data_IF_326698732009
#
_entry.id   IF_326698732009
#
_cell.length_a   1.000
_cell.length_b   1.000
_cell.length_c   1.000
_cell.angle_alpha   90.00
_cell.angle_beta   90.00
_cell.angle_gamma   90.00
#
_symmetry.space_group_name_H-M   'P 1'
#
loop_
_entity.id
_entity.type
_entity.pdbx_description
1 polymer ?
#
# COMPACT_ATOMS: atom_id res chain seq x y z
N UNK A 1 20.63 2.85 7.85
CA UNK A 1 21.49 1.49 7.79
C UNK A 1 21.36 0.84 8.99
N UNK A 2 21.21 -0.49 9.52
CA UNK A 2 20.78 -1.44 10.48
C UNK A 2 21.78 -1.71 11.28
N UNK A 3 22.38 -0.63 12.02
CA UNK A 3 23.77 -0.82 12.83
C UNK A 3 22.98 -2.01 13.95
N UNK A 4 24.02 -2.47 14.41
CA UNK A 4 24.19 -3.27 15.47
C UNK A 4 23.23 -4.29 15.51
N UNK A 5 22.52 -4.49 14.65
CA UNK A 5 21.57 -5.90 14.14
C UNK A 5 21.64 -6.36 12.74
N UNK A 6 20.46 -7.84 12.57
CA UNK A 6 20.57 -8.20 11.20
C UNK A 6 19.38 -7.14 10.61
N UNK A 7 19.59 -6.63 8.95
CA UNK A 7 18.78 -6.71 8.71
C UNK A 7 17.46 -7.32 7.93
N UNK A 8 16.03 -6.59 8.32
CA UNK A 8 14.88 -7.54 8.18
C UNK A 8 14.78 -8.21 6.59
N UNK A 9 15.54 -7.73 5.88
CA UNK A 9 15.27 -8.29 4.36
C UNK A 9 16.39 -9.79 4.66
N UNK A 10 17.27 -9.97 5.34
CA UNK A 10 17.88 -10.88 5.98
C UNK A 10 17.54 -12.64 6.31
N UNK A 11 16.31 -11.85 7.34
CA UNK A 11 15.68 -13.33 8.30
C UNK A 11 15.38 -14.14 6.81
N UNK A 12 15.02 -15.34 6.99
CA UNK A 12 14.60 -16.69 6.53
C UNK A 12 13.88 -17.42 7.09
N UNK A 13 13.10 -16.78 8.01
CA UNK A 13 11.99 -18.13 9.42
C UNK A 13 12.16 -17.27 10.66
N UNK A 14 11.40 -17.40 11.63
CA UNK A 14 11.11 -17.17 12.91
C UNK A 14 11.97 -17.77 13.71
N UNK A 15 12.90 -18.98 13.67
CA UNK A 15 13.54 -19.64 14.92
C UNK A 15 14.46 -19.08 15.51
N UNK A 16 15.95 -18.71 14.15
CA UNK A 16 16.59 -17.73 14.73
C UNK A 16 16.43 -16.55 15.32
N UNK A 17 15.30 -15.86 15.40
CA UNK A 17 14.75 -14.59 16.10
C UNK A 17 14.36 -15.04 17.28
N UNK A 18 13.45 -16.05 17.32
CA UNK A 18 12.90 -16.54 18.96
C UNK A 18 14.01 -16.67 19.71
N UNK A 19 15.09 -17.98 19.07
CA UNK A 19 15.37 -18.79 19.82
C UNK A 19 16.89 -17.78 20.58
N UNK A 20 17.48 -16.51 19.52
CA UNK A 20 18.04 -15.26 20.24
C UNK A 20 16.97 -14.82 21.22
N UNK A 21 16.03 -14.03 20.83
CA UNK A 21 15.31 -13.64 21.69
C UNK A 21 15.25 -14.43 23.34
N UNK A 22 15.55 -15.79 23.02
CA UNK A 22 15.12 -16.24 24.26
C UNK A 22 16.27 -16.66 25.27
N UNK A 23 17.85 -16.75 24.02
CA UNK A 23 18.69 -16.51 25.17
C UNK A 23 19.43 -15.10 25.13
N UNK A 24 19.16 -14.53 24.81
CA UNK A 24 19.50 -12.52 25.26
C UNK A 24 18.40 -12.15 26.31
N UNK A 25 17.01 -12.69 26.03
CA UNK A 25 15.85 -12.02 27.17
C UNK A 25 15.40 -10.37 26.75
N UNK A 26 16.51 -10.14 25.06
CA UNK A 26 16.69 -8.78 24.71
C UNK A 26 15.81 -8.66 23.63
N UNK A 27 15.03 -7.83 23.49
CA UNK A 27 14.39 -7.47 21.74
C UNK A 27 15.58 -7.50 20.45
N UNK A 28 15.43 -8.44 19.87
CA UNK A 28 15.96 -9.01 18.52
C UNK A 28 16.00 -7.86 17.58
N UNK A 29 16.92 -7.04 16.82
CA UNK A 29 17.04 -6.11 16.03
C UNK A 29 17.14 -6.72 14.35
N UNK A 30 16.87 -6.61 13.55
CA UNK A 30 15.49 -5.54 13.51
C UNK A 30 14.51 -6.79 12.78
N UNK A 31 13.23 -6.21 13.05
CA UNK A 31 11.97 -5.95 12.02
C UNK A 31 11.55 -5.31 11.23
N UNK A 32 10.68 -5.68 10.40
CA UNK A 32 9.82 -5.11 9.40
C UNK A 32 8.40 -5.82 9.68
N UNK A 33 7.14 -5.33 9.15
CA UNK A 33 5.84 -5.85 9.28
C UNK A 33 5.66 -7.40 8.86
N UNK A 34 6.45 -7.89 7.74
CA UNK A 34 6.66 -9.44 7.34
C UNK A 34 7.54 -10.24 8.13
N UNK A 35 8.19 -9.63 8.91
CA UNK A 35 9.19 -10.23 9.86
C UNK A 35 8.46 -10.13 11.03
N UNK A 36 7.29 -9.32 11.61
CA UNK A 36 6.65 -9.96 13.04
C UNK A 36 5.24 -10.56 12.46
N UNK A 37 4.87 -10.51 11.50
CA UNK A 37 3.99 -11.36 11.00
C UNK A 37 4.43 -13.10 10.66
N UNK A 38 5.39 -13.07 9.97
CA UNK A 38 6.10 -14.43 10.56
C UNK A 38 6.29 -15.07 11.94
N UNK A 39 7.11 -13.82 12.51
CA UNK A 39 7.25 -15.05 13.74
C UNK A 39 6.07 -14.99 14.91
N UNK A 40 4.74 -14.27 14.62
CA UNK A 40 3.61 -14.46 15.35
C UNK A 40 2.57 -15.45 14.48
N UNK A 41 2.82 -16.00 13.40
CA UNK A 41 2.08 -16.99 12.83
C UNK A 41 2.98 -18.31 13.50
N UNK A 42 4.13 -18.29 13.40
CA UNK A 42 5.11 -19.45 14.17
C UNK A 42 4.83 -19.38 16.06
N UNK A 43 4.26 -18.10 16.55
CA UNK A 43 3.70 -17.99 18.28
C UNK A 43 2.80 -18.87 17.89
N UNK A 44 1.27 -18.25 16.85
CA UNK A 44 -0.40 -18.72 17.01
C UNK A 44 -0.23 -20.31 16.66
N UNK A 45 0.52 -20.74 15.68
CA UNK A 45 0.65 -22.29 15.39
C UNK A 45 1.26 -22.79 16.29
N UNK A 46 2.08 -22.43 16.96
CA UNK A 46 2.97 -23.49 18.00
C UNK A 46 2.08 -23.76 19.53
N UNK A 47 1.37 -22.70 19.37
CA UNK A 47 0.39 -22.67 20.23
C UNK A 47 -0.92 -23.59 19.75
N UNK A 48 -1.22 -24.03 19.08
CA UNK A 48 -2.24 -24.66 18.23
C UNK A 48 -3.58 -23.77 17.67
N UNK A 49 -3.10 -22.10 17.58
CA UNK A 49 -3.97 -21.58 17.03
C UNK A 49 -3.93 -21.42 15.29
N UNK A 50 -5.21 -22.15 14.65
CA UNK A 50 -4.61 -21.75 13.48
C UNK A 50 -4.43 -20.26 12.52
N UNK A 51 -3.34 -20.54 11.93
CA UNK A 51 -2.98 -18.98 11.89
C UNK A 51 -2.50 -18.81 10.15
N UNK A 52 -2.60 -17.68 9.53
CA UNK A 52 -1.83 -17.34 8.50
C UNK A 52 -1.45 -15.93 7.96
N UNK A 53 -0.66 -15.98 7.58
CA UNK A 53 -0.19 -14.49 7.29
C UNK A 53 -1.33 -13.68 6.32
N UNK A 54 -1.42 -12.79 5.92
CA UNK A 54 -2.31 -11.99 4.89
C UNK A 54 -0.80 -10.55 4.53
N UNK A 55 -1.36 -10.26 3.51
CA UNK A 55 -0.38 -8.98 2.64
C UNK A 55 -1.54 -8.49 1.87
N UNK A 56 -1.33 -7.19 2.76
CA UNK A 56 -2.50 -5.77 1.59
C UNK A 56 -1.53 -5.21 0.91
N UNK A 57 -2.07 -4.61 0.01
CA UNK A 57 -1.42 -4.01 -0.99
C UNK A 57 -1.74 -2.42 -1.39
N UNK A 58 -1.23 -1.49 -1.47
CA UNK A 58 -1.42 -0.20 -0.82
C UNK A 58 -2.72 -0.07 0.52
N UNK A 59 -1.60 -0.31 1.24
CA UNK A 59 -2.16 -0.41 2.56
C UNK A 59 -1.94 1.16 2.88
N UNK A 60 -3.21 1.48 3.72
CA UNK A 60 -3.75 2.63 4.52
C UNK A 60 -2.95 2.72 5.81
N UNK A 61 -1.76 3.73 5.93
CA UNK A 61 -1.52 3.79 7.12
C UNK A 61 -1.96 5.06 7.96
N UNK A 62 -2.92 5.40 8.56
CA UNK A 62 -4.23 6.08 8.99
C UNK A 62 -3.43 6.79 10.12
N UNK A 63 -3.27 7.60 10.54
CA UNK A 63 -2.74 8.50 12.05
C UNK A 63 -3.71 8.57 12.85
N UNK A 64 -5.27 9.24 12.31
CA UNK A 64 -6.00 9.69 13.53
C UNK A 64 -7.47 9.20 13.16
N UNK A 65 -7.81 7.97 12.55
CA UNK A 65 -9.13 6.97 12.69
C UNK A 65 -9.76 7.41 12.02
N UNK A 66 -9.77 8.30 11.12
CA UNK A 66 -10.61 8.97 10.50
C UNK A 66 -11.17 8.76 9.39
N UNK A 67 -10.10 7.09 8.89
CA UNK A 67 -10.81 6.69 7.00
C UNK A 67 -10.71 7.42 6.25
N UNK A 68 -9.58 8.09 6.53
CA UNK A 68 -9.52 8.93 5.04
C UNK A 68 -7.84 9.50 5.24
N UNK A 69 -7.12 9.29 4.43
CA UNK A 69 -5.49 9.48 4.16
C UNK A 69 -5.60 11.12 3.66
N UNK A 70 -5.15 11.77 4.22
CA UNK A 70 -5.07 13.33 3.41
C UNK A 70 -3.32 13.17 3.11
N UNK A 71 -3.47 13.76 1.54
CA UNK A 71 -2.33 13.77 0.54
C UNK A 71 -2.28 15.30 0.62
N UNK A 72 -1.21 16.38 0.72
CA UNK A 72 -1.26 17.53 1.35
C UNK A 72 -0.07 17.46 -0.22
N UNK A 73 -0.29 18.64 -1.71
CA UNK A 73 0.76 18.90 -1.83
C UNK A 73 0.79 20.44 -1.94
N UNK A 74 1.89 20.80 -2.75
CA UNK A 74 1.84 21.60 -3.32
C UNK A 74 1.80 22.70 -4.23
N UNK A 75 2.11 23.92 -4.75
CA UNK A 75 1.59 24.83 -6.40
C UNK A 75 2.57 23.43 -7.83
N UNK A 76 3.40 23.09 -7.33
CA UNK A 76 4.23 22.24 -8.43
C UNK A 76 3.63 20.73 -8.20
N UNK A 77 3.18 20.22 -7.22
CA UNK A 77 2.20 19.02 -6.74
C UNK A 77 3.28 18.04 -6.13
N UNK A 78 4.27 18.58 -5.74
CA UNK A 78 5.29 18.08 -5.10
C UNK A 78 4.53 17.31 -3.51
N UNK A 79 4.46 16.51 -2.67
CA UNK A 79 3.60 15.88 -1.49
C UNK A 79 4.37 16.85 -0.47
N UNK A 80 4.13 17.94 0.12
CA UNK A 80 4.52 18.26 1.42
C UNK A 80 4.70 17.05 2.11
N UNK A 81 5.84 16.87 2.44
CA UNK A 81 6.24 15.86 3.98
C UNK A 81 5.72 16.16 5.10
N UNK A 82 5.50 17.68 5.35
CA UNK A 82 5.48 18.16 7.21
C UNK A 82 4.16 18.20 6.82
N UNK A 83 3.32 18.15 6.21
CA UNK A 83 1.30 18.36 6.27
C UNK A 83 1.48 17.01 5.90
N UNK A 84 1.82 16.37 4.92
CA UNK A 84 1.13 14.81 4.72
C UNK A 84 1.78 13.94 6.34
N UNK A 85 0.86 13.64 6.70
CA UNK A 85 1.39 12.76 7.98
C UNK A 85 1.05 10.98 8.13
N UNK A 86 -0.06 10.79 7.06
CA UNK A 86 -0.38 9.40 6.70
C UNK A 86 0.31 8.87 5.56
N UNK A 87 0.58 7.85 5.30
CA UNK A 87 1.34 6.80 4.45
C UNK A 87 0.66 6.01 3.97
N UNK A 88 0.96 5.80 2.84
CA UNK A 88 0.43 3.93 1.61
C UNK A 88 1.61 3.71 1.50
N UNK A 89 1.83 2.18 2.37
CA UNK A 89 2.75 1.43 2.27
C UNK A 89 2.34 0.45 0.77
N UNK A 90 3.24 0.39 0.24
CA UNK A 90 3.14 -0.06 -0.79
C UNK A 90 2.56 -1.74 -1.07
N UNK A 91 3.19 -2.49 -0.10
CA UNK A 91 2.42 -3.83 0.85
C UNK A 91 2.79 -3.48 2.37
N UNK A 92 1.56 -3.76 3.23
CA UNK A 92 1.73 -4.67 4.41
C UNK A 92 1.28 -5.90 4.95
N UNK A 93 2.00 -6.38 6.00
CA UNK A 93 1.75 -7.60 6.44
C UNK A 93 1.06 -7.94 7.88
N UNK A 94 -0.11 -8.64 7.89
CA UNK A 94 -0.39 -9.02 9.26
C UNK A 94 -0.83 -10.44 9.66
N UNK A 95 -1.48 -10.94 10.95
CA UNK A 95 -1.93 -12.17 11.03
C UNK A 95 -3.50 -12.58 10.84
N UNK A 96 -3.95 -13.59 10.32
CA UNK A 96 -5.22 -13.81 10.84
C UNK A 96 -5.62 -15.15 11.66
N UNK A 97 -5.90 -15.24 12.91
CA UNK A 97 -6.05 -16.35 13.63
C UNK A 97 -7.73 -17.08 13.79
N UNK A 98 -8.03 -18.08 13.64
CA UNK A 98 -9.34 -18.49 13.68
C UNK A 98 -9.89 -18.45 14.92
N UNK A 99 -10.49 -18.45 15.09
CA UNK A 99 -11.04 -18.66 16.88
C UNK A 99 -12.98 -18.25 16.81
N UNK A 100 -13.77 -18.45 17.34
CA UNK A 100 -14.91 -18.20 17.83
C UNK A 100 -15.00 -16.82 18.36
N UNK A 101 -15.88 -15.83 18.40
CA UNK A 101 -15.54 -14.49 19.28
C UNK A 101 -17.13 -14.39 19.95
N UNK A 102 -17.19 -15.41 21.16
CA UNK A 102 -18.03 -15.35 22.24
C UNK A 102 -18.41 -14.13 22.74
N UNK A 103 -17.98 -12.84 23.19
CA UNK A 103 -17.59 -11.90 23.33
C UNK A 103 -18.56 -10.95 22.23
N UNK A 104 -18.73 -11.40 21.19
CA UNK A 104 -19.21 -10.48 20.18
C UNK A 104 -20.85 -11.01 19.20
N UNK A 105 -21.81 -10.57 18.73
CA UNK A 105 -23.00 -11.37 18.50
C UNK A 105 -22.71 -12.27 17.45
N UNK A 106 -23.50 -13.20 17.48
CA UNK A 106 -23.30 -14.38 16.49
C UNK A 106 -22.74 -13.85 14.82
N UNK A 107 -22.12 -14.32 14.32
CA UNK A 107 -21.46 -14.06 12.89
C UNK A 107 -20.59 -13.51 13.00
N UNK A 108 -19.23 -13.40 14.10
CA UNK A 108 -18.09 -12.54 14.00
C UNK A 108 -17.23 -13.66 13.97
N UNK A 109 -17.34 -14.90 14.44
CA UNK A 109 -16.10 -15.40 14.09
C UNK A 109 -15.61 -15.74 13.01
N UNK A 110 -14.44 -17.13 13.47
CA UNK A 110 -14.24 -17.12 12.33
C UNK A 110 -12.31 -16.65 12.19
N UNK A 111 -12.13 -16.19 11.27
CA UNK A 111 -10.72 -15.11 10.98
C UNK A 111 -10.98 -13.85 11.60
N UNK A 112 -9.96 -13.47 12.67
CA UNK A 112 -9.35 -12.39 13.21
C UNK A 112 -8.28 -11.66 13.01
N UNK A 113 -8.57 -10.43 12.29
CA UNK A 113 -6.84 -9.64 12.05
C UNK A 113 -6.39 -9.42 13.57
N UNK A 114 -5.09 -9.65 13.55
CA UNK A 114 -4.32 -8.91 14.51
C UNK A 114 -2.86 -8.93 13.68
N UNK A 115 -2.47 -7.35 14.04
CA UNK A 115 -1.29 -7.09 13.62
C UNK A 115 -0.25 -7.23 14.65
N UNK A 116 0.83 -7.12 14.69
CA UNK A 116 1.94 -7.30 15.72
C UNK A 116 2.99 -5.65 15.39
N UNK A 117 2.92 -5.63 14.00
CA UNK A 117 3.57 -4.24 13.78
C UNK A 117 3.26 -3.02 14.10
N UNK A 118 4.05 -2.42 15.29
CA UNK A 118 3.63 -0.75 16.42
C UNK A 118 3.45 -0.24 15.26
N UNK A 119 1.92 -0.04 14.56
CA UNK A 119 1.85 1.25 13.94
C UNK A 119 0.84 2.45 15.04
N UNK A 120 -0.27 1.53 15.49
CA UNK A 120 -0.64 2.73 16.41
C UNK A 120 -0.77 2.17 17.98
N UNK A 121 -1.17 3.30 18.54
CA UNK A 121 -1.36 2.47 20.17
C UNK A 121 -3.00 2.61 20.18
N UNK A 122 -2.63 1.09 20.57
CA UNK A 122 -4.42 0.61 21.44
C UNK A 122 -4.21 0.14 22.72
N UNK A 123 -5.13 1.29 23.61
CA UNK A 123 -5.16 1.14 24.80
C UNK A 123 -3.54 1.79 25.77
N UNK A 124 -2.95 2.43 25.00
CA UNK A 124 -1.70 3.36 25.14
C UNK A 124 -0.24 1.55 25.53
N UNK A 125 -0.72 1.25 24.48
CA UNK A 125 0.21 0.03 23.76
C UNK A 125 0.16 -0.28 22.51
N UNK A 126 1.29 -0.64 21.58
CA UNK A 126 1.48 -1.01 20.80
C UNK A 126 0.75 -2.63 20.18
N UNK A 127 -0.70 -2.85 19.76
CA UNK A 127 -0.93 -4.15 19.30
C UNK A 127 -2.11 -3.48 18.74
N UNK A 128 -2.34 -4.89 17.63
CA UNK A 128 -3.81 -4.69 17.00
C UNK A 128 -4.71 -5.86 16.93
N UNK A 129 -5.81 -5.83 17.26
CA UNK A 129 -6.96 -7.04 16.96
C UNK A 129 -7.28 -7.75 18.70
N UNK A 130 -7.48 -8.51 18.63
CA UNK A 130 -8.11 -9.24 17.50
C UNK A 130 -9.86 -8.46 16.48
N UNK A 131 -9.78 -8.08 15.44
CA UNK A 131 -10.33 -7.96 14.70
C UNK A 131 -11.06 -9.00 13.76
N UNK A 132 -12.55 -8.84 13.67
CA UNK A 132 -13.51 -9.48 13.05
C UNK A 132 -13.52 -9.44 11.82
N UNK A 133 -12.69 -10.24 10.59
CA UNK A 133 -12.36 -9.90 9.71
C UNK A 133 -13.97 -9.31 8.79
N UNK A 134 -15.15 -10.12 9.10
CA UNK A 134 -16.17 -9.95 8.86
C UNK A 134 -17.12 -8.93 9.57
N UNK A 135 -16.85 -8.50 9.97
CA UNK A 135 -17.04 -7.10 10.48
C UNK A 135 -16.13 -5.72 10.05
N UNK A 136 -15.36 -5.88 9.85
CA UNK A 136 -14.70 -5.05 9.07
C UNK A 136 -15.43 -5.25 7.63
N UNK A 137 -15.67 -6.20 6.91
CA UNK A 137 -16.53 -6.28 5.58
C UNK A 137 -18.04 -5.44 5.61
N UNK A 138 -18.40 -5.27 7.04
CA UNK A 138 -19.54 -4.50 6.88
C UNK A 138 -19.47 -3.65 7.48
N UNK A 139 -18.20 -2.95 7.69
CA UNK A 139 -17.96 -1.44 8.63
C UNK A 139 -18.54 -1.66 10.06
N UNK A 140 -18.52 -2.73 10.34
CA UNK A 140 -19.24 -3.38 11.72
C UNK A 140 -18.39 -2.50 12.98
N UNK A 141 -17.30 -1.47 12.81
CA UNK A 141 -16.10 -1.11 13.45
C UNK A 141 -16.49 -0.69 15.12
N UNK A 142 -17.51 -0.74 15.62
CA UNK A 142 -17.60 -0.64 16.68
C UNK A 142 -17.04 -1.89 17.47
N UNK A 143 -17.19 -3.17 17.15
CA UNK A 143 -16.67 -4.38 17.92
C UNK A 143 -15.32 -4.24 17.65
N UNK A 144 -14.95 -4.33 19.00
CA UNK A 144 -13.63 -4.73 19.53
C UNK A 144 -13.12 -5.89 18.69
N UNK A 145 -11.79 -5.79 18.72
CA UNK A 145 -10.53 -4.77 19.03
C UNK A 145 -10.33 -4.22 17.86
N UNK A 146 -9.83 -2.85 18.03
CA UNK A 146 -9.26 -2.40 16.59
C UNK A 146 -9.93 -2.20 15.49
N UNK A 147 -11.12 -2.74 15.48
CA UNK A 147 -11.84 -2.68 13.78
C UNK A 147 -12.16 -1.52 13.16
N UNK A 148 -11.95 -0.22 14.04
CA UNK A 148 -11.45 0.91 12.90
C UNK A 148 -10.18 1.37 12.43
N UNK A 149 -9.15 0.80 13.03
CA UNK A 149 -7.89 0.90 12.25
C UNK A 149 -7.56 -0.16 11.07
N UNK A 150 -8.02 -1.10 11.29
CA UNK A 150 -7.90 -2.69 10.67
C UNK A 150 -8.67 -1.92 9.04
N UNK A 151 -9.96 -1.37 9.17
CA UNK A 151 -10.85 -1.20 8.32
C UNK A 151 -10.25 0.21 7.77
N UNK A 152 -9.55 1.07 8.03
CA UNK A 152 -9.00 2.44 7.47
C UNK A 152 -7.82 1.30 6.74
N UNK A 153 -7.00 0.33 6.70
CA UNK A 153 -5.66 -0.13 6.29
C UNK A 153 -6.31 -0.86 4.92
N UNK A 154 -7.65 -0.96 4.52
CA UNK A 154 -8.09 -1.37 3.77
C UNK A 154 -9.14 -1.12 2.81
N UNK A 155 -9.63 0.20 3.12
CA UNK A 155 -10.58 1.12 2.64
C UNK A 155 -11.17 2.90 2.96
N UNK A 156 -9.81 3.11 3.61
CA UNK A 156 -9.79 4.50 3.84
C UNK A 156 -9.68 5.44 1.85
N UNK A 157 -10.41 6.21 2.20
CA UNK A 157 -10.42 7.65 1.00
C UNK A 157 -8.88 8.09 1.10
N UNK A 158 -8.74 8.29 -0.01
CA UNK A 158 -7.79 9.13 -0.02
C UNK A 158 -7.98 10.77 -0.89
N UNK A 159 -7.69 11.71 0.01
CA UNK A 159 -8.26 13.19 -0.36
C UNK A 159 -6.60 13.79 -0.87
N UNK A 160 -6.47 14.12 -2.22
CA UNK A 160 -5.61 15.25 -2.56
C UNK A 160 -6.00 16.22 -2.46
N UNK A 161 -4.88 17.32 -1.28
CA UNK A 161 -5.24 18.39 -0.71
C UNK A 161 -4.11 19.62 -1.43
N UNK A 162 -4.50 20.29 -2.19
CA UNK A 162 -3.72 21.46 -2.58
C UNK A 162 -3.60 22.51 -1.06
N UNK A 163 -2.40 22.69 -0.54
CA UNK A 163 -1.70 23.39 0.33
C UNK A 163 -1.34 24.86 -0.47
N UNK A 164 -2.31 26.23 -0.38
CA UNK A 164 -2.24 27.20 -0.90
C UNK A 164 -1.14 27.72 0.21
N UNK A 165 -0.22 29.10 0.22
CA UNK A 165 0.58 30.01 0.56
C UNK A 165 0.06 30.68 1.51
N UNK A 166 -1.09 31.14 1.22
CA UNK A 166 -2.02 31.87 2.80
C UNK A 166 -2.64 30.66 3.76
N UNK A 167 -2.10 29.65 3.83
CA UNK A 167 -2.50 28.42 4.88
C UNK A 167 -4.06 27.81 4.34
N UNK A 168 -4.92 27.68 3.21
CA UNK A 168 -5.94 27.60 2.71
C UNK A 168 -5.85 25.92 1.55
N UNK A 169 -6.35 25.30 2.21
CA UNK A 169 -6.24 23.51 2.03
C UNK A 169 -7.37 24.12 1.27
N UNK A 170 -7.09 23.16 -0.44
CA UNK A 170 -8.12 23.06 -1.36
C UNK A 170 -8.25 21.57 -1.98
N UNK A 171 -8.89 20.88 -1.69
CA UNK A 171 -9.51 19.37 -2.43
C UNK A 171 -9.57 19.27 -3.79
N UNK A 172 -8.42 18.53 -4.40
CA UNK A 172 -8.24 18.38 -6.01
C UNK A 172 -9.12 17.13 -6.48
N UNK A 173 -8.80 15.99 -5.51
CA UNK A 173 -9.48 14.61 -5.92
C UNK A 173 -9.36 14.02 -4.65
N UNK A 174 -10.71 12.53 -5.10
CA UNK A 174 -10.57 12.08 -3.58
C UNK A 174 -10.62 10.51 -4.52
N UNK A 175 -9.80 9.78 -4.41
CA UNK A 175 -9.37 8.71 -4.79
C UNK A 175 -9.51 7.18 -3.93
N UNK A 176 -11.41 6.87 -4.33
CA UNK A 176 -11.92 5.56 -3.82
C UNK A 176 -11.30 4.27 -3.99
N UNK A 177 -10.65 4.24 -4.79
CA UNK A 177 -10.32 2.87 -5.04
C UNK A 177 -8.80 2.83 -4.66
N UNK A 178 -7.72 3.79 -4.28
CA UNK A 178 -6.35 3.10 -4.20
C UNK A 178 -5.88 2.28 -2.92
N UNK A 179 -6.57 2.25 -2.04
CA UNK A 179 -6.49 1.88 -0.73
C UNK A 179 -7.06 0.05 -0.76
N UNK A 180 -5.74 -0.73 -0.21
CA UNK A 180 -6.59 -2.08 -0.13
C UNK A 180 -6.47 -2.88 -1.90
N UNK A 181 -5.98 -2.43 -2.73
CA UNK A 181 -6.26 -2.95 -3.60
C UNK A 181 -6.11 -4.44 -3.94
N UNK A 182 -5.59 -5.32 -3.49
CA UNK A 182 -5.35 -6.12 -3.58
C UNK A 182 -4.98 -7.03 -2.27
N UNK A 183 -5.80 -8.05 -1.47
CA UNK A 183 -5.33 -8.61 -0.18
C UNK A 183 -4.98 -10.29 -0.86
N UNK A 184 -3.87 -10.82 -0.40
CA UNK A 184 -3.38 -11.77 -0.34
C UNK A 184 -2.93 -13.03 0.64
N UNK A 185 -3.12 -13.96 0.51
CA UNK A 185 -2.28 -15.17 1.49
C UNK A 185 -2.05 -16.58 0.58
N UNK A 186 -1.23 -17.19 1.39
CA UNK A 186 -0.59 -18.59 1.15
C UNK A 186 -2.05 -19.70 0.50
N UNK A 187 -2.04 -19.92 -0.74
CA UNK A 187 -2.65 -21.73 -0.89
C UNK A 187 -2.85 -22.84 0.36
N UNK A 188 -4.09 -23.52 0.54
CA UNK A 188 -3.76 -24.39 1.18
C UNK A 188 -3.10 -25.27 0.72
N UNK A 189 -2.01 -26.46 1.16
CA UNK A 189 -0.95 -27.40 -0.31
C UNK A 189 -0.31 -27.05 -1.13
N UNK A 190 -0.43 -25.49 -1.56
CA UNK A 190 0.48 -25.01 -2.72
C UNK A 190 1.56 -24.17 -1.96
N UNK A 191 2.06 -23.18 -2.81
CA UNK A 191 3.16 -22.04 -2.89
C UNK A 191 2.42 -21.18 -3.61
N UNK A 192 1.17 -21.54 -4.21
CA UNK A 192 0.49 -20.12 -4.90
C UNK A 192 -0.03 -19.12 -3.92
N UNK A 193 -0.51 -18.35 -4.66
CA UNK A 193 -0.97 -17.61 -3.90
C UNK A 193 -2.92 -17.44 -4.27
N UNK A 194 -3.75 -16.99 -2.77
CA UNK A 194 -4.64 -17.07 -2.85
C UNK A 194 -5.23 -15.63 -2.58
N UNK A 195 -6.27 -15.02 -3.44
CA UNK A 195 -7.03 -13.73 -2.88
C UNK A 195 -7.72 -14.43 -2.31
N UNK A 196 -7.87 -13.27 -1.19
CA UNK A 196 -9.28 -13.08 -0.34
C UNK A 196 -9.81 -11.25 0.23
N UNK A 197 -9.57 -10.70 -1.21
CA UNK A 197 -9.56 -9.06 -1.19
C UNK A 197 -11.22 -9.25 -0.59
N UNK A 198 -12.16 -9.79 -1.51
CA UNK A 198 -13.73 -9.98 -0.87
C UNK A 198 -14.02 -10.42 0.26
N UNK A 199 -13.06 -10.75 1.32
CA UNK A 199 -12.90 -11.27 2.93
C UNK A 199 -12.98 -9.92 3.95
N UNK A 200 -12.76 -9.18 3.55
CA UNK A 200 -12.46 -8.10 4.00
C UNK A 200 -12.76 -6.46 3.39
N UNK A 201 -13.69 -6.56 2.19
CA UNK A 201 -14.69 -5.77 1.18
C UNK A 201 -15.16 -6.22 0.55
N UNK A 202 -16.41 -5.04 0.45
CA UNK A 202 -16.93 -5.48 -0.90
C UNK A 202 -16.36 -5.34 -2.28
N UNK A 203 -17.00 -5.35 -3.13
CA UNK A 203 -16.47 -5.01 -4.51
C UNK A 203 -16.58 -3.56 -5.00
N UNK A 204 -15.28 -2.79 -5.93
CA UNK A 204 -15.05 -1.05 -5.60
C UNK A 204 -16.46 -0.96 -6.33
N UNK A 205 -17.09 0.15 -6.01
CA UNK A 205 -18.43 0.73 -6.86
C UNK A 205 -19.59 -0.05 -6.54
N UNK A 206 -19.75 -1.20 -5.69
CA UNK A 206 -21.48 -1.45 -5.30
C UNK A 206 -21.66 -0.96 -4.45
N UNK A 207 -22.91 -0.88 -4.60
CA UNK A 207 -23.92 -0.13 -3.27
C UNK A 207 -23.69 -0.96 -1.62
N UNK A 208 -22.86 -2.43 -1.87
CA UNK A 208 -22.90 -2.96 -0.55
C UNK A 208 -21.10 -2.16 0.01
N UNK A 209 -20.54 -1.98 -1.07
CA UNK A 209 -19.25 -0.75 -0.75
C UNK A 209 -19.91 0.30 0.09
N UNK A 210 -20.69 1.03 -0.65
CA UNK A 210 -21.18 2.61 0.09
C UNK A 210 -21.44 2.13 1.22
N UNK A 211 -22.16 1.19 1.44
CA UNK A 211 -23.23 0.67 2.71
C UNK A 211 -21.94 0.08 4.50
N UNK A 212 -21.29 -0.42 3.55
CA UNK A 212 -20.11 -0.88 4.72
C UNK A 212 -19.32 0.58 5.03
N UNK A 213 -18.76 1.49 4.10
CA UNK A 213 -18.24 2.78 4.71
C UNK A 213 -19.03 3.80 5.71
N UNK A 214 -20.20 3.75 5.05
CA UNK A 214 -21.26 4.73 5.51
C UNK A 214 -21.53 4.30 7.25
N UNK A 215 -21.75 3.02 7.36
CA UNK A 215 -22.01 1.95 8.35
C UNK A 215 -20.17 2.36 9.20
N UNK A 216 -19.47 2.63 8.73
CA UNK A 216 -18.07 2.68 9.56
C UNK A 216 -18.07 4.30 10.01
N UNK A 217 -18.76 4.82 9.25
CA UNK A 217 -18.67 6.00 9.84
C UNK A 217 -20.00 6.61 10.96
N UNK A 218 -20.59 5.79 10.85
CA UNK A 218 -21.98 5.97 11.88
C UNK A 218 -21.14 5.47 13.14
N UNK A 219 -20.44 4.50 12.78
CA UNK A 219 -20.12 4.18 14.59
C UNK A 219 -18.94 4.42 14.66
N UNK A 220 -18.60 5.93 14.35
CA UNK A 220 -17.35 7.13 15.48
C UNK A 220 -16.29 7.57 14.15
N UNK A 221 -16.10 6.99 12.74
CA UNK A 221 -15.09 7.83 12.42
C UNK A 221 -15.78 8.83 11.81
N UNK A 222 -15.20 9.99 12.14
CA UNK A 222 -15.20 11.64 11.85
C UNK A 222 -14.85 11.72 10.35
N UNK A 223 -15.68 11.24 9.18
CA UNK A 223 -15.48 12.09 8.13
C UNK A 223 -15.29 13.40 8.22
N UNK A 224 -14.45 13.94 8.00
CA UNK A 224 -14.21 15.68 7.18
C UNK A 224 -15.60 15.15 6.60
N UNK A 225 -16.64 16.22 6.29
CA UNK A 225 -17.07 16.11 4.37
C UNK A 225 -16.39 17.00 4.17
N UNK A 226 -15.61 16.30 3.35
CA UNK A 226 -15.87 16.45 1.70
C UNK A 226 -16.89 16.50 0.99
N UNK A 227 -17.75 17.35 0.52
CA UNK A 227 -18.77 17.06 -0.44
C UNK A 227 -18.20 16.48 -1.31
N UNK A 228 -19.19 15.60 -2.01
CA UNK A 228 -18.24 14.75 -3.31
C UNK A 228 -18.07 15.68 -4.26
N UNK A 229 -16.81 15.95 -4.39
CA UNK A 229 -16.25 16.69 -5.49
C UNK A 229 -16.76 16.29 -6.59
N UNK A 230 -17.88 16.25 -7.90
CA UNK A 230 -18.03 15.40 -8.63
C UNK A 230 -17.25 15.44 -9.79
N UNK A 231 -16.38 14.76 -9.88
CA UNK A 231 -14.94 14.87 -10.82
C UNK A 231 -15.14 14.36 -12.29
N UNK A 232 -16.44 16.18 -12.72
CA UNK A 232 -16.32 15.76 -14.01
C UNK A 232 -15.22 16.40 -14.79
N UNK A 233 -14.33 15.59 -14.52
CA UNK A 233 -13.00 16.02 -15.38
C UNK A 233 -13.07 15.78 -17.41
N UNK A 234 -12.59 17.52 -17.21
CA UNK A 234 -12.66 17.75 -18.88
C UNK A 234 -11.61 16.84 -19.79
N UNK A 235 -10.27 16.64 -19.14
CA UNK A 235 -9.03 16.12 -19.22
C UNK A 235 -9.14 14.66 -18.45
N UNK A 236 -9.01 13.45 -19.04
CA UNK A 236 -8.11 12.41 -17.91
C UNK A 236 -6.65 11.97 -18.62
N UNK A 237 -6.16 11.75 -17.65
CA UNK A 237 -4.42 11.36 -17.71
C UNK A 237 -4.43 10.03 -16.94
N UNK A 238 -4.01 9.03 -18.02
CA UNK A 238 -3.45 7.76 -17.64
C UNK A 238 -2.25 7.72 -17.55
N UNK A 239 -1.02 7.02 -16.82
CA UNK A 239 0.39 6.50 -16.88
C UNK A 239 0.53 5.06 -16.65
N UNK A 240 1.10 4.53 -17.31
CA UNK A 240 1.34 3.36 -17.55
C UNK A 240 3.41 3.32 -16.93
N UNK A 241 3.89 2.63 -16.61
CA UNK A 241 5.30 2.71 -16.15
C UNK A 241 5.17 0.93 -16.77
N UNK A 242 6.21 0.64 -17.70
CA UNK A 242 6.55 -1.09 -18.06
C UNK A 242 7.20 -1.28 -16.77
N UNK A 243 7.05 -2.95 -17.38
CA UNK A 243 7.86 -3.65 -16.00
C UNK A 243 9.00 -3.97 -16.24
N UNK A 244 10.23 -3.09 -15.52
CA UNK A 244 11.66 -2.84 -15.65
C UNK A 244 12.60 -3.76 -14.69
N UNK A 245 13.46 -4.29 -14.99
CA UNK A 245 14.01 -5.34 -14.48
C UNK A 245 15.19 -3.89 -13.56
N UNK A 246 15.54 -4.11 -12.20
CA UNK A 246 16.37 -3.95 -11.42
C UNK A 246 17.73 -3.97 -12.48
N UNK A 247 18.12 -1.97 -12.38
CA UNK A 247 19.47 -1.94 -13.36
C UNK A 247 19.65 -2.44 -14.53
N UNK A 248 17.91 -1.48 -15.01
CA UNK A 248 17.84 -1.07 -16.74
C UNK A 248 16.76 0.35 -16.74
N UNK A 249 16.93 0.87 -18.12
CA UNK A 249 16.30 1.94 -17.72
C UNK A 249 15.04 1.97 -17.94
N UNK A 250 13.98 2.64 -17.77
CA UNK A 250 12.48 2.53 -18.22
C UNK A 250 12.06 3.67 -18.23
N UNK A 251 10.73 3.83 -19.03
CA UNK A 251 10.01 4.65 -19.62
C UNK A 251 8.58 4.88 -19.05
N UNK A 252 7.99 6.21 -18.87
CA UNK A 252 6.64 6.08 -17.91
C UNK A 252 5.97 6.63 -19.62
N UNK A 253 4.61 6.55 -19.95
CA UNK A 253 3.95 6.68 -20.63
C UNK A 253 3.07 7.27 -20.46
N UNK A 254 2.66 8.30 -20.60
CA UNK A 254 1.69 9.78 -19.94
C UNK A 254 0.74 9.36 -21.32
N UNK A 255 -0.75 9.44 -20.72
CA UNK A 255 -1.79 9.97 -22.00
C UNK A 255 -2.67 10.52 -21.27
N UNK A 256 -3.09 11.27 -21.83
CA UNK A 256 -3.74 12.40 -21.70
C UNK A 256 -5.11 12.35 -22.98
N UNK A 257 -6.14 12.35 -22.46
CA UNK A 257 -7.24 12.42 -22.82
C UNK A 257 -8.25 13.29 -23.14
N UNK A 258 -8.25 14.47 -23.97
CA UNK A 258 -9.72 15.16 -23.97
C UNK A 258 -11.07 14.57 -24.23
N UNK A 259 -11.89 14.96 -23.42
CA UNK A 259 -13.11 14.47 -23.10
C UNK A 259 -14.45 16.05 -24.07
N UNK A 260 -13.31 17.31 -24.65
CA UNK A 260 -14.58 18.39 -24.92
C UNK A 260 -14.40 18.21 -26.43
N UNK A 261 -15.11 19.36 -26.68
CA UNK A 261 -14.71 19.79 -27.93
C UNK A 261 -14.21 21.21 -28.33
N UNK A 262 -13.35 21.11 -27.29
CA UNK A 262 -12.35 22.39 -27.10
C UNK A 262 -11.03 22.08 -26.81
N UNK A 263 -10.08 22.55 -27.66
CA UNK A 263 -8.70 22.54 -27.94
C UNK A 263 -8.40 23.19 -25.78
N UNK A 264 -7.19 22.38 -24.92
CA UNK A 264 -6.64 22.37 -24.29
C UNK A 264 -5.03 22.72 -24.50
N UNK A 265 -4.52 23.60 -23.61
CA UNK A 265 -2.87 23.51 -22.79
C UNK A 265 -2.86 22.99 -21.77
N UNK A 266 -2.12 22.07 -21.09
CA UNK A 266 -2.10 21.59 -20.35
C UNK A 266 -0.47 21.46 -19.60
N UNK A 267 -0.05 22.07 -18.66
CA UNK A 267 1.18 21.97 -17.88
C UNK A 267 1.12 20.90 -17.27
N UNK A 268 1.89 19.83 -17.90
CA UNK A 268 2.46 18.74 -17.00
C UNK A 268 3.49 18.45 -15.92
N UNK A 269 3.14 18.19 -14.76
CA UNK A 269 4.75 17.88 -13.68
C UNK A 269 4.61 16.53 -13.63
N UNK A 270 5.60 15.79 -13.32
CA UNK A 270 6.40 14.61 -13.31
C UNK A 270 7.70 14.71 -12.42
N UNK A 271 7.22 13.92 -11.19
CA UNK A 271 7.74 13.59 -10.02
C UNK A 271 8.46 12.59 -10.04
N UNK A 272 10.13 12.03 -9.96
CA UNK A 272 10.25 11.03 -9.61
C UNK A 272 11.33 10.65 -7.74
N UNK A 273 10.36 9.91 -7.55
CA UNK A 273 10.95 10.09 -5.77
C UNK A 273 11.55 8.46 -5.46
N UNK A 274 12.83 7.93 -5.03
CA UNK A 274 12.86 6.75 -4.44
C UNK A 274 12.19 6.68 -2.97
N UNK A 275 11.97 5.91 -2.76
CA UNK A 275 10.81 5.26 -1.47
C UNK A 275 10.90 4.07 -1.01
N UNK A 276 10.87 4.11 0.21
CA UNK A 276 10.96 3.12 1.19
C UNK A 276 9.63 2.00 0.60
N UNK A 277 9.60 1.18 1.34
CA UNK A 277 8.13 0.03 1.03
C UNK A 277 7.05 0.51 1.65
N UNK A 278 7.77 1.54 2.79
CA UNK A 278 6.36 2.40 3.96
C UNK A 278 5.80 3.34 3.20
N UNK A 279 6.48 3.60 1.82
CA UNK A 279 5.41 4.87 1.05
C UNK A 279 6.81 6.08 1.44
N UNK A 280 7.49 6.48 2.15
CA UNK A 280 8.33 7.63 2.90
C UNK A 280 9.38 7.54 2.14
N UNK A 281 9.63 8.99 1.37
CA UNK A 281 10.34 9.12 0.32
C UNK A 281 11.75 9.22 1.19
N UNK A 282 12.68 8.80 0.54
CA UNK A 282 14.68 8.99 0.55
C UNK A 282 15.28 10.46 -0.02
N UNK A 283 14.62 10.24 -1.32
CA UNK A 283 15.43 11.45 -2.38
C UNK A 283 14.46 11.03 -3.44
N UNK A 284 14.73 12.81 -4.11
CA UNK A 284 13.94 12.98 -5.62
C UNK A 284 15.24 12.71 -6.93
N UNK A 285 14.98 11.77 -7.27
CA UNK A 285 15.57 11.28 -8.80
C UNK A 285 15.26 12.00 -10.33
N UNK A 286 13.90 12.81 -10.37
CA UNK A 286 13.74 13.29 -11.35
C UNK A 286 12.83 14.39 -10.63
N UNK A 287 12.69 15.68 -11.55
CA UNK A 287 11.49 16.51 -11.71
C UNK A 287 11.34 17.60 -13.22
N UNK A 288 10.65 17.01 -14.09
CA UNK A 288 9.93 17.17 -15.22
C UNK A 288 9.12 18.35 -15.18
N UNK A 289 8.58 19.28 -16.04
CA UNK A 289 7.60 19.71 -16.55
C UNK A 289 7.38 19.80 -18.00
N UNK A 290 6.09 20.01 -18.56
CA UNK A 290 6.30 19.88 -20.02
C UNK A 290 4.54 20.59 -20.54
N UNK A 291 4.71 21.36 -21.21
CA UNK A 291 3.17 21.65 -21.96
C UNK A 291 2.79 20.64 -23.25
N UNK A 292 1.21 20.60 -22.98
CA UNK A 292 0.49 19.82 -23.68
C UNK A 292 -0.39 20.04 -24.51
N UNK A 293 -0.21 20.70 -25.59
CA UNK A 293 -1.63 20.91 -26.51
C UNK A 293 -2.33 19.94 -27.02
N UNK A 294 -3.68 19.56 -26.17
CA UNK A 294 -4.80 18.70 -26.99
C UNK A 294 -5.80 18.74 -27.77
N UNK A 295 -5.97 18.33 -28.55
CA UNK A 295 -6.53 18.90 -29.86
C UNK A 295 -7.74 18.08 -29.32
N UNK A 296 -9.50 18.31 -29.29
CA UNK A 296 -10.41 18.09 -29.33
C UNK A 296 -11.04 16.65 -29.63
N UNK A 297 -12.05 16.48 -28.33
CA UNK A 297 -11.86 14.69 -28.54
C UNK A 297 -10.91 13.66 -28.57
N UNK A 298 -9.70 14.04 -28.45
CA UNK A 298 -8.27 13.38 -29.23
C UNK A 298 -7.68 13.23 -27.58
N UNK A 299 -7.09 11.79 -27.59
CA UNK A 299 -5.74 11.64 -26.89
C UNK A 299 -4.52 11.79 -27.29
N UNK A 300 -3.46 12.19 -26.12
CA UNK A 300 -2.11 12.20 -27.02
C UNK A 300 -1.22 11.26 -25.48
N UNK A 301 -0.10 10.92 -26.23
CA UNK A 301 0.82 10.06 -25.67
C UNK A 301 1.94 10.68 -25.69
N UNK A 302 2.29 10.98 -24.37
CA UNK A 302 4.10 11.03 -23.78
C UNK A 302 4.92 10.13 -22.93
N UNK A 303 6.15 10.12 -23.68
CA UNK A 303 6.81 9.29 -22.92
C UNK A 303 8.17 10.04 -22.51
N UNK A 304 8.02 9.75 -21.07
CA UNK A 304 9.44 10.33 -20.56
C UNK A 304 10.23 9.18 -20.04
N UNK A 305 11.59 9.47 -20.57
CA UNK A 305 12.80 8.08 -20.22
C UNK A 305 13.37 8.54 -18.84
N UNK A 306 13.12 7.52 -17.99
CA UNK A 306 14.28 7.51 -16.79
C UNK A 306 15.58 6.38 -16.42
N UNK A 307 16.41 7.33 -17.39
CA UNK A 307 17.82 6.30 -17.08
C UNK A 307 18.40 5.69 -16.08
N UNK A 308 18.60 4.51 -16.12
CA UNK A 308 19.23 4.02 -14.72
C UNK A 308 20.44 4.99 -13.72
N UNK A 309 21.28 5.73 -14.89
CA UNK A 309 22.16 6.61 -14.21
C UNK A 309 21.81 7.47 -13.27
N UNK A 310 20.27 7.92 -13.84
CA UNK A 310 19.84 9.37 -12.30
C UNK A 310 19.46 8.62 -10.87
N UNK A 311 18.82 7.01 -11.31
CA UNK A 311 18.35 6.67 -9.66
C UNK A 311 19.43 5.26 -9.13
N UNK A 312 20.22 4.81 -10.05
CA UNK A 312 20.92 3.82 -9.63
C UNK A 312 21.95 4.16 -8.14
N UNK A 313 22.88 5.19 -8.56
CA UNK A 313 23.53 5.53 -6.71
C UNK A 313 22.92 5.95 -5.61
N UNK A 314 21.45 6.13 -5.60
CA UNK A 314 20.69 6.96 -4.57
C UNK A 314 19.74 5.23 -4.34
N UNK A 315 19.77 4.17 -5.47
CA UNK A 315 19.37 3.07 -4.63
C UNK A 315 20.09 2.24 -3.32
N UNK A 316 18.57 1.31 -2.48
CA UNK A 316 19.79 0.67 -1.83
C UNK A 316 18.56 -0.58 -1.58
N UNK A 317 19.59 -1.89 -2.21
CA UNK A 317 19.37 -2.97 -2.28
C UNK A 317 18.37 -3.97 -1.94
N UNK A 318 17.78 -2.85 -0.50
CA UNK A 318 17.62 -4.19 0.64
C UNK A 318 15.56 -3.72 0.71
N UNK A 319 15.28 -2.05 0.13
CA UNK A 319 14.15 -1.35 0.73
C UNK A 319 13.65 -0.18 0.19
N UNK A 320 14.30 -0.11 -1.74
CA UNK A 320 13.73 1.29 -2.13
C UNK A 320 13.00 0.88 -3.23
N UNK A 321 11.74 0.99 -3.16
CA UNK A 321 11.00 1.22 -4.05
C UNK A 321 11.05 2.56 -5.28
N UNK A 322 10.74 2.96 -6.59
CA UNK A 322 10.29 4.21 -7.11
C UNK A 322 8.65 4.60 -6.99
N UNK A 323 8.57 5.88 -6.67
CA UNK A 323 7.24 6.72 -6.73
C UNK A 323 6.88 7.01 -7.51
N UNK A 324 6.41 7.60 -8.58
CA UNK A 324 6.42 8.74 -9.56
C UNK A 324 5.31 9.19 -8.92
N UNK A 325 5.08 10.79 -8.67
CA UNK A 325 4.02 11.47 -8.75
C UNK A 325 3.45 12.04 -9.46
N UNK A 326 2.43 12.36 -9.84
CA UNK A 326 2.16 13.17 -11.18
C UNK A 326 1.22 14.22 -11.02
N UNK A 327 1.10 15.28 -11.27
CA UNK A 327 0.68 16.65 -11.39
C UNK A 327 0.49 17.13 -12.50
N UNK A 328 -1.12 17.29 -12.51
CA UNK A 328 -1.37 18.40 -14.17
C UNK A 328 -1.97 19.05 -13.89
N UNK A 329 -1.19 20.40 -14.00
CA UNK A 329 -2.02 21.77 -14.46
C UNK A 329 -2.62 21.81 -15.26
N UNK A 330 -4.18 22.17 -15.80
CA UNK A 330 -4.57 22.74 -16.14
C UNK A 330 -4.47 24.39 -16.33
N UNK A 331 -4.21 24.94 -17.52
CA UNK A 331 -3.92 26.50 -17.73
C UNK A 331 -5.70 26.68 -18.09
N UNK A 332 -6.58 27.08 -17.57
CA UNK A 332 -7.73 28.09 -17.13
C UNK A 332 -7.57 29.40 -16.03
N UNK A 333 -8.30 30.32 -16.83
CA UNK A 333 -8.74 31.19 -16.13
C UNK A 333 -9.65 31.21 -14.77
N UNK A 334 -9.75 29.59 -14.54
CA UNK A 334 -9.87 28.82 -13.32
C UNK A 334 -8.98 27.41 -13.18
N UNK A 335 -8.50 27.81 -12.34
CA UNK A 335 -7.33 26.48 -11.85
C UNK A 335 -7.91 24.84 -11.69
N UNK A 336 -8.12 24.23 -12.46
CA UNK A 336 -8.01 22.89 -11.91
C UNK A 336 -7.10 22.12 -11.60
N UNK A 337 -6.81 21.29 -11.02
CA UNK A 337 -5.49 20.50 -10.85
C UNK A 337 -5.50 19.18 -10.38
N UNK A 338 -5.28 18.37 -11.04
CA UNK A 338 -5.20 16.54 -10.84
C UNK A 338 -4.31 15.83 -10.50
N UNK A 339 -4.04 15.33 -9.17
CA UNK A 339 -2.68 14.92 -8.38
C UNK A 339 -3.12 13.28 -8.53
N UNK A 340 -2.90 12.43 -8.93
CA UNK A 340 -2.41 10.55 -8.55
C UNK A 340 -1.29 10.39 -8.42
N UNK A 341 -1.52 9.72 -7.71
CA UNK A 341 0.18 8.97 -7.05
C UNK A 341 0.28 7.61 -7.59
N UNK A 342 1.49 6.89 -8.13
CA UNK A 342 1.59 5.62 -8.39
C UNK A 342 2.88 5.55 -7.82
N UNK A 343 3.10 4.52 -7.23
CA UNK A 343 4.53 3.54 -6.75
C UNK A 343 4.69 2.48 -7.48
N UNK A 344 5.56 2.33 -8.14
CA UNK A 344 6.65 1.67 -8.94
C UNK A 344 7.37 0.39 -7.92
N UNK A 345 6.97 -1.01 -7.56
CA UNK A 345 7.98 -1.69 -6.66
C UNK A 345 8.66 -2.19 -7.33
N UNK A 346 9.88 -1.84 -8.04
CA UNK A 346 11.06 -3.04 -8.50
C UNK A 346 11.75 -3.95 -7.53
N UNK A 347 10.80 -4.29 -7.56
CA UNK A 347 11.42 -5.74 -6.37
C UNK A 347 12.62 -6.66 -7.72
N UNK A 348 13.40 -6.67 -7.23
CA UNK A 348 14.42 -7.75 -8.22
C UNK A 348 14.13 -8.91 -7.54
N UNK A 349 13.56 -9.95 -9.16
CA UNK A 349 13.06 -11.08 -8.43
C UNK A 349 14.27 -12.09 -8.16
N UNK A 350 14.65 -12.01 -7.43
CA UNK A 350 15.89 -13.35 -7.06
C UNK A 350 14.84 -14.48 -6.66
N UNK A 351 14.65 -14.87 -7.84
CA UNK A 351 14.43 -16.18 -8.04
C UNK A 351 15.67 -16.92 -7.73
N UNK A 352 16.26 -17.60 -6.57
CA UNK A 352 17.11 -18.39 -6.33
C UNK A 352 16.36 -19.51 -6.86
N UNK A 353 16.52 -19.94 -8.31
CA UNK A 353 16.53 -21.54 -8.37
C UNK A 353 17.87 -22.01 -7.79
N UNK A 354 17.56 -22.92 -6.97
CA UNK A 354 18.37 -23.70 -6.96
C UNK A 354 18.41 -24.88 -7.99
N UNK A 355 19.75 -24.56 -8.68
CA UNK A 355 19.97 -25.85 -9.46
C UNK A 355 20.93 -26.76 -8.87
N UNK A 356 20.57 -27.58 -8.14
CA UNK A 356 21.30 -28.34 -7.95
C UNK A 356 22.02 -29.37 -8.96
N UNK A 357 23.46 -28.63 -8.87
CA UNK A 357 24.50 -29.55 -9.74
C UNK A 357 24.59 -31.09 -9.28
N UNK A 358 23.96 -31.89 -9.84
CA UNK A 358 23.63 -33.28 -9.75
C UNK A 358 25.54 -33.41 -9.78
N UNK A 359 26.12 -33.54 -9.15
CA UNK A 359 27.75 -34.50 -8.31
C UNK A 359 26.71 -35.85 -9.26
N UNK A 360 27.57 -36.47 -10.59
CA UNK A 360 27.38 -37.66 -10.50
C UNK A 360 27.72 -38.41 -9.89
N UNK A 361 27.07 -39.64 -8.60
CA UNK A 361 27.38 -40.61 -8.42
C UNK A 361 26.72 -41.78 -8.37
N UNK A 362 26.75 -42.69 -9.15
CA UNK A 362 25.78 -44.10 -9.20
C UNK A 362 25.75 -44.25 -7.85
N UNK A 363 24.27 -44.37 -7.32
CA UNK A 363 23.33 -45.36 -6.82
C UNK A 363 22.21 -46.23 -7.35
N UNK A 364 22.53 -47.48 -7.51
CA UNK A 364 21.39 -48.30 -8.60
C UNK A 364 19.77 -47.95 -7.78
N UNK A 365 18.94 -47.98 -8.15
CA UNK A 365 17.49 -47.80 -7.90
C UNK A 365 17.50 -49.78 -7.51
N UNK A 366 16.82 -49.94 -6.74
CA UNK A 366 16.33 -50.92 -6.12
C UNK A 366 14.97 -50.30 -6.07
N UNK A 367 13.95 -50.76 -6.44
CA UNK A 367 12.49 -51.05 -6.36
C UNK A 367 12.23 -52.89 -5.23
N UNK A 368 11.59 -52.11 -4.47
CA UNK A 368 10.92 -53.51 -4.18
C UNK A 368 9.30 -52.93 -3.31
N UNK A 369 8.03 -53.50 -3.32
CA UNK A 369 6.96 -53.36 -2.51
C UNK A 369 6.79 -52.33 -1.33
#
# INVERSE_FOLDING_TARGET
>A
IYEYGVPPSSWTGSVDILLEYYSTKEPVRYGQCWVFAGVFNTFLRCLGIPGRVITNYSSAHDNNANLQMDVFVDEHGKVDSKLTRDSIWNYHCWNEAWMSRPDLPVGFGGWQAVDSTPQENSDGMYRCGPASVQAIKHGHVCFQFDAPFVFAEVNSDVIYSKAMKDGTKVIQHIDKTQIGTLILTKEMGSNKTKDVTEHYKFQEGTEEERLALDTALMYGVKKSVAEDISSNTEVDMNVVIEDSVLGSDFNVTITFQNKTSKPYTVTAYISGNIVFYTGVPKTEFKNDSFDVTLEPMKGKTIIVSCPLTQFIQMWTPSFCNLALSRNVGLQYVDHKQFNIFYCLCLQGSILIHFAFKTLARKVQLFTLR
#
